data_IF_567107006119
#
_entry.id   IF_567107006119
#
_cell.length_a   1.000
_cell.length_b   1.000
_cell.length_c   1.000
_cell.angle_alpha   90.00
_cell.angle_beta   90.00
_cell.angle_gamma   90.00
#
_symmetry.space_group_name_H-M   'P 1'
#
loop_
_entity.id
_entity.type
_entity.pdbx_description
1 polymer ?
#
# COMPACT_ATOMS: atom_id res chain seq x y z
N UNK A 1 -14.15 -16.18 37.95
CA UNK A 1 -13.17 -16.15 38.95
C UNK A 1 -11.70 -15.79 37.31
N UNK A 2 -10.98 -14.94 38.06
CA UNK A 2 -9.59 -14.85 37.20
C UNK A 2 -8.53 -14.84 38.09
N UNK A 3 -7.98 -15.68 38.14
CA UNK A 3 -6.74 -16.01 39.36
C UNK A 3 -5.44 -15.91 38.44
N UNK A 4 -4.81 -15.06 39.28
CA UNK A 4 -2.91 -14.83 38.51
C UNK A 4 -2.15 -15.43 39.32
N UNK A 5 -1.24 -15.89 38.55
CA UNK A 5 -0.28 -17.05 39.41
C UNK A 5 1.17 -15.98 38.78
N UNK A 6 2.02 -16.08 39.82
CA UNK A 6 3.52 -15.77 39.57
C UNK A 6 4.14 -17.16 38.90
N UNK A 7 5.34 -17.42 38.86
CA UNK A 7 6.52 -18.24 38.61
C UNK A 7 7.18 -18.01 39.11
N UNK A 8 7.80 -19.17 39.50
CA UNK A 8 8.91 -19.79 40.82
C UNK A 8 9.53 -20.48 39.96
N UNK A 9 10.97 -20.06 40.36
CA UNK A 9 12.30 -21.39 40.29
C UNK A 9 12.35 -22.57 41.16
N UNK A 10 11.99 -24.09 41.05
CA UNK A 10 12.04 -24.91 42.03
C UNK A 10 13.03 -25.14 42.68
N UNK A 11 14.37 -25.12 42.03
CA UNK A 11 15.64 -25.41 42.90
C UNK A 11 16.37 -24.17 44.11
N UNK A 12 16.46 -22.94 43.43
CA UNK A 12 16.69 -22.12 44.05
C UNK A 12 15.23 -21.06 44.80
N UNK A 13 14.15 -21.92 44.37
CA UNK A 13 13.07 -20.92 45.01
C UNK A 13 12.90 -19.63 45.62
N UNK A 14 13.56 -18.77 44.36
CA UNK A 14 13.84 -17.52 43.79
C UNK A 14 12.27 -17.44 42.90
N UNK A 15 11.67 -15.94 42.81
CA UNK A 15 10.91 -15.73 41.51
C UNK A 15 11.32 -15.56 41.00
N UNK A 16 10.89 -15.42 39.42
CA UNK A 16 11.32 -15.10 38.19
C UNK A 16 11.58 -13.10 38.46
N UNK A 17 12.49 -12.99 38.51
CA UNK A 17 13.24 -11.80 38.20
C UNK A 17 12.20 -10.34 37.30
N UNK A 18 12.13 -11.24 36.32
CA UNK A 18 11.26 -10.34 34.94
C UNK A 18 9.84 -10.60 34.96
N UNK A 19 9.41 -9.61 35.19
CA UNK A 19 7.41 -9.29 34.63
C UNK A 19 7.26 -10.34 33.31
N UNK A 20 8.28 -11.39 32.65
CA UNK A 20 7.52 -10.92 31.41
C UNK A 20 6.71 -12.32 31.01
N UNK A 21 6.44 -12.79 32.04
CA UNK A 21 5.46 -14.05 31.80
C UNK A 21 4.48 -14.02 32.69
N UNK A 22 3.34 -13.93 32.68
CA UNK A 22 2.22 -14.38 33.59
C UNK A 22 1.16 -15.33 33.48
N UNK A 23 1.08 -15.96 34.12
CA UNK A 23 0.11 -17.10 33.88
C UNK A 23 -1.56 -16.65 34.71
N UNK A 24 -2.51 -16.70 33.48
CA UNK A 24 -3.68 -15.99 34.29
C UNK A 24 -5.12 -17.21 34.06
N UNK A 25 -5.11 -18.22 34.80
CA UNK A 25 -6.53 -18.79 34.85
C UNK A 25 -8.12 -18.17 34.64
N UNK A 26 -8.51 -18.27 34.01
CA UNK A 26 -10.00 -17.71 33.54
C UNK A 26 -10.97 -18.79 33.16
N UNK A 27 -12.31 -18.62 34.51
CA UNK A 27 -13.32 -19.53 34.11
C UNK A 27 -14.46 -18.53 33.33
N UNK A 28 -14.55 -18.83 32.23
CA UNK A 28 -14.83 -18.12 31.50
C UNK A 28 -16.49 -17.70 31.77
N UNK A 29 -17.50 -19.27 32.09
CA UNK A 29 -18.56 -18.61 32.60
C UNK A 29 -19.02 -17.77 33.81
N UNK A 30 -17.68 -17.74 34.48
CA UNK A 30 -17.97 -16.36 35.69
C UNK A 30 -17.56 -15.35 35.40
N UNK A 31 -16.86 -14.52 34.25
CA UNK A 31 -16.98 -13.75 33.23
C UNK A 31 -18.64 -12.44 33.54
N UNK A 32 -18.46 -11.70 33.98
CA UNK A 32 -19.86 -10.95 33.57
C UNK A 32 -19.64 -9.93 33.13
N UNK A 33 -18.35 -9.14 33.17
CA UNK A 33 -18.49 -7.92 32.65
C UNK A 33 -18.91 -8.12 31.62
N UNK A 34 -19.15 -6.28 30.99
CA UNK A 34 -19.73 -5.95 29.98
C UNK A 34 -18.93 -5.25 28.97
N UNK A 35 -19.35 -4.39 28.11
CA UNK A 35 -17.88 -3.42 27.14
C UNK A 35 -17.41 -2.50 27.90
N UNK A 36 -18.54 -1.60 28.66
CA UNK A 36 -17.84 -0.74 29.91
C UNK A 36 -17.49 -1.13 30.70
N UNK A 37 -17.43 -2.35 31.27
CA UNK A 37 -16.77 -2.61 32.40
C UNK A 37 -15.24 -3.46 32.25
N UNK A 38 -15.21 -2.87 30.84
CA UNK A 38 -14.12 -3.75 30.36
C UNK A 38 -12.52 -2.03 30.27
N UNK A 39 -12.00 -2.70 32.16
CA UNK A 39 -10.83 -2.11 32.71
C UNK A 39 -9.74 -2.29 32.24
N UNK A 40 -9.19 -3.42 32.24
CA UNK A 40 -7.36 -4.11 31.79
C UNK A 40 -7.98 -4.60 30.73
N UNK A 41 -6.16 -4.84 30.03
CA UNK A 41 -6.06 -5.58 28.92
C UNK A 41 -6.64 -6.83 28.91
N UNK A 42 -6.62 -7.88 30.13
CA UNK A 42 -7.00 -8.80 30.23
C UNK A 42 -8.50 -9.25 30.01
N UNK A 43 -8.79 -8.46 30.62
CA UNK A 43 -10.68 -8.05 30.41
C UNK A 43 -10.16 -8.25 28.84
N UNK A 44 -10.44 -7.12 28.41
CA UNK A 44 -10.60 -7.07 26.94
C UNK A 44 -10.15 -8.56 26.46
N UNK A 45 -9.04 -9.59 26.42
CA UNK A 45 -8.63 -10.74 26.14
C UNK A 45 -9.67 -11.45 26.37
N UNK A 46 -10.15 -11.33 27.96
CA UNK A 46 -11.48 -12.57 28.14
C UNK A 46 -12.61 -12.26 27.22
N UNK A 47 -12.68 -10.99 27.13
CA UNK A 47 -14.38 -10.74 26.78
C UNK A 47 -14.56 -10.64 24.98
N UNK A 48 -13.41 -10.74 24.26
CA UNK A 48 -12.97 -11.36 22.95
C UNK A 48 -13.29 -12.71 22.90
N UNK A 49 -12.51 -13.92 23.59
CA UNK A 49 -12.19 -14.91 23.85
C UNK A 49 -14.28 -15.56 24.23
N UNK A 50 -14.61 -14.46 25.00
CA UNK A 50 -16.20 -14.92 25.55
C UNK A 50 -17.15 -15.04 23.94
N UNK A 51 -16.71 -14.15 24.09
CA UNK A 51 -18.22 -13.13 22.74
C UNK A 51 -17.94 -13.29 21.79
N UNK A 52 -16.74 -12.95 20.85
CA UNK A 52 -16.53 -12.94 19.60
C UNK A 52 -17.27 -13.75 18.71
N UNK A 53 -17.62 -14.66 18.75
CA UNK A 53 -18.68 -15.33 18.46
C UNK A 53 -19.97 -14.52 17.94
N UNK A 54 -20.53 -13.86 18.52
CA UNK A 54 -21.78 -13.04 18.88
C UNK A 54 -21.59 -11.79 18.04
N UNK A 55 -20.33 -11.12 18.09
CA UNK A 55 -19.62 -9.76 17.53
C UNK A 55 -19.85 -9.69 16.38
N UNK A 56 -20.82 -8.93 15.56
CA UNK A 56 -21.13 -9.01 14.07
C UNK A 56 -19.92 -7.23 13.71
N UNK A 57 -19.64 -6.49 14.43
CA UNK A 57 -18.79 -5.39 14.54
C UNK A 57 -18.25 -5.17 16.03
N UNK A 58 -16.68 -4.85 15.59
CA UNK A 58 -15.78 -4.91 16.53
C UNK A 58 -15.99 -3.66 17.44
N UNK A 59 -16.20 -3.58 18.65
CA UNK A 59 -16.50 -2.78 19.41
C UNK A 59 -14.99 -1.54 19.78
N UNK A 60 -15.34 -0.56 19.71
CA UNK A 60 -14.39 0.72 19.94
C UNK A 60 -13.02 0.36 21.34
N UNK A 61 -13.83 -0.21 22.69
CA UNK A 61 -13.13 -0.32 23.77
C UNK A 61 -11.76 -1.32 23.17
N UNK A 62 -12.35 -2.68 22.46
CA UNK A 62 -11.48 -3.50 21.78
C UNK A 62 -10.48 -3.09 20.20
N UNK A 63 -11.10 -2.18 19.93
CA UNK A 63 -10.28 -1.94 18.46
C UNK A 63 -9.35 -1.05 19.04
N UNK A 64 -9.02 -0.55 20.35
CA UNK A 64 -7.85 0.81 21.02
C UNK A 64 -6.56 -0.14 21.31
N UNK A 65 -7.17 -1.96 21.44
CA UNK A 65 -5.78 -2.95 20.58
C UNK A 65 -5.44 -3.52 19.67
N UNK A 66 -4.41 -2.96 18.88
CA UNK A 66 -4.21 -3.30 17.61
C UNK A 66 -4.47 -5.23 17.11
N UNK A 67 -3.89 -5.88 18.78
CA UNK A 67 -3.49 -7.30 18.75
C UNK A 67 -5.02 -7.81 18.77
N UNK A 68 -5.79 -7.13 19.22
CA UNK A 68 -6.99 -7.84 19.45
C UNK A 68 -8.45 -7.43 18.25
N UNK A 69 -7.98 -6.33 17.43
CA UNK A 69 -8.55 -5.73 16.31
C UNK A 69 -8.23 -6.06 15.20
N UNK A 70 -7.02 -7.20 15.12
CA UNK A 70 -6.45 -8.22 14.17
C UNK A 70 -6.72 -9.96 14.64
N UNK A 71 -7.12 -9.80 15.96
CA UNK A 71 -7.43 -11.20 16.39
C UNK A 71 -9.34 -11.06 16.01
N UNK A 72 -9.98 -10.23 16.03
CA UNK A 72 -11.28 -10.03 15.76
C UNK A 72 -12.00 -10.14 14.30
N UNK A 73 -10.65 -9.20 13.75
CA UNK A 73 -10.83 -9.24 11.91
C UNK A 73 -10.79 -10.76 11.61
N UNK A 74 -9.75 -11.62 12.58
CA UNK A 74 -9.80 -12.91 11.51
C UNK A 74 -10.97 -13.92 12.12
N UNK A 75 -11.20 -13.77 13.29
CA UNK A 75 -12.22 -14.68 13.97
C UNK A 75 -13.60 -14.40 12.85
N UNK A 76 -13.98 -12.98 12.43
CA UNK A 76 -15.07 -12.71 11.70
C UNK A 76 -14.79 -13.21 10.66
N UNK A 77 -13.89 -13.37 9.50
CA UNK A 77 -13.85 -13.65 8.63
C UNK A 77 -14.23 -15.46 8.77
N UNK A 78 -13.71 -16.34 9.68
CA UNK A 78 -14.05 -17.78 10.16
C UNK A 78 -15.92 -17.46 10.04
N UNK A 79 -16.55 -16.78 10.72
CA UNK A 79 -17.75 -16.97 11.11
C UNK A 79 -18.61 -16.67 9.80
N UNK A 80 -17.87 -15.80 8.88
CA UNK A 80 -19.25 -15.60 7.79
C UNK A 80 -19.51 -16.41 7.14
N UNK A 81 -20.83 -16.56 6.63
CA UNK A 81 -21.85 -16.88 5.87
C UNK A 81 -20.59 -16.45 4.23
N UNK A 82 -21.50 -18.01 3.41
CA UNK A 82 -21.13 -17.85 2.39
C UNK A 82 -21.03 -16.57 1.44
N UNK A 83 -22.69 -16.24 1.36
CA UNK A 83 -22.95 -14.74 0.96
C UNK A 83 -21.89 -13.60 1.57
N UNK A 84 -21.78 -13.33 3.40
CA UNK A 84 -20.65 -12.10 3.41
C UNK A 84 -19.38 -12.32 2.95
N UNK A 85 -18.84 -13.84 2.83
CA UNK A 85 -17.63 -14.04 2.24
C UNK A 85 -17.54 -13.25 0.63
N UNK A 86 -18.63 -13.88 0.14
CA UNK A 86 -18.79 -13.33 -1.56
C UNK A 86 -18.18 -11.97 -1.36
N UNK A 87 -19.48 -11.58 -0.76
CA UNK A 87 -19.40 -10.00 -0.99
C UNK A 87 -17.88 -9.19 -0.32
N UNK A 88 -17.52 -10.00 0.53
CA UNK A 88 -15.77 -9.57 1.07
C UNK A 88 -14.77 -9.58 0.11
N UNK A 89 -14.93 -10.76 -0.67
CA UNK A 89 -13.95 -11.04 -1.54
C UNK A 89 -14.50 -10.06 -2.87
N UNK A 90 -15.62 -9.49 -3.16
CA UNK A 90 -15.97 -8.58 -4.26
C UNK A 90 -15.37 -7.22 -4.00
N UNK A 91 -15.77 -6.52 -2.39
CA UNK A 91 -14.92 -5.74 -2.23
C UNK A 91 -13.96 -5.73 -2.52
N UNK A 92 -12.91 -6.28 -1.64
CA UNK A 92 -11.78 -6.76 -2.09
C UNK A 92 -10.84 -6.82 -3.70
N UNK A 93 -11.40 -7.30 -4.29
CA UNK A 93 -11.20 -7.09 -5.80
C UNK A 93 -11.08 -5.67 -6.41
N UNK A 94 -12.81 -5.17 -6.05
CA UNK A 94 -12.64 -3.71 -6.39
C UNK A 94 -11.85 -2.38 -5.69
N UNK A 95 -11.29 -2.98 -4.69
CA UNK A 95 -10.23 -1.93 -4.21
C UNK A 95 -9.07 -2.25 -4.49
N UNK A 96 -8.99 -3.71 -5.22
CA UNK A 96 -7.41 -3.78 -5.98
C UNK A 96 -7.29 -3.52 -7.34
N UNK A 97 -8.23 -3.39 -7.66
CA UNK A 97 -8.62 -2.65 -9.38
C UNK A 97 -8.35 -1.40 -9.09
N UNK A 98 -8.77 -0.67 -8.20
CA UNK A 98 -8.82 1.15 -8.01
C UNK A 98 -7.81 0.95 -7.96
N UNK A 99 -6.61 0.54 -7.13
CA UNK A 99 -5.36 0.63 -7.00
C UNK A 99 -4.71 0.76 -7.66
N UNK A 100 -5.09 -0.81 -8.86
CA UNK A 100 -4.22 -0.77 -10.15
C UNK A 100 -4.39 0.25 -10.95
N UNK A 101 -5.62 0.94 -11.26
CA UNK A 101 -5.85 2.10 -12.23
C UNK A 101 -5.06 3.34 -11.48
N UNK A 102 -4.80 3.16 -10.66
CA UNK A 102 -3.94 4.27 -9.96
C UNK A 102 -2.51 4.28 -10.12
N UNK A 103 -2.04 3.14 -9.88
CA UNK A 103 -0.75 2.61 -10.14
C UNK A 103 -0.26 2.68 -12.00
N UNK A 104 -1.49 2.70 -12.52
CA UNK A 104 -1.20 2.75 -14.15
C UNK A 104 -1.00 4.05 -14.03
N UNK A 105 -1.96 4.65 -14.00
CA UNK A 105 -1.94 6.46 -14.70
C UNK A 105 -0.52 6.91 -13.86
N UNK A 106 -0.38 6.84 -12.69
CA UNK A 106 1.10 7.22 -12.29
C UNK A 106 2.47 6.88 -13.04
N UNK A 107 2.64 5.20 -13.48
CA UNK A 107 3.56 4.70 -14.90
C UNK A 107 3.26 5.24 -15.89
N UNK A 108 1.88 5.48 -16.33
CA UNK A 108 1.84 6.37 -17.60
C UNK A 108 2.24 7.90 -17.57
N UNK A 109 1.92 8.94 -16.51
CA UNK A 109 1.76 10.03 -16.66
C UNK A 109 3.35 10.13 -16.63
N UNK A 110 4.22 9.16 -15.72
CA UNK A 110 6.05 9.15 -15.51
C UNK A 110 6.55 9.18 -16.86
N UNK A 111 5.81 8.20 -17.54
CA UNK A 111 6.79 7.70 -18.95
C UNK A 111 6.58 9.18 -19.73
N UNK A 112 4.84 9.60 -19.82
CA UNK A 112 4.74 10.81 -20.54
C UNK A 112 6.24 11.94 -20.28
N UNK A 113 5.97 12.20 -18.77
CA UNK A 113 6.76 13.84 -18.76
C UNK A 113 7.81 13.56 -18.70
N UNK A 114 8.69 11.96 -18.98
CA UNK A 114 10.38 11.79 -19.49
C UNK A 114 9.88 12.25 -20.89
N UNK A 115 8.94 11.61 -21.41
CA UNK A 115 9.14 11.83 -23.07
C UNK A 115 9.16 13.33 -23.86
N UNK A 116 8.00 13.83 -22.77
CA UNK A 116 7.93 15.20 -22.81
C UNK A 116 9.27 16.28 -22.34
N UNK A 117 9.68 15.87 -21.02
CA UNK A 117 11.30 16.68 -20.86
C UNK A 117 12.20 16.62 -22.24
N UNK A 118 12.40 15.25 -22.29
CA UNK A 118 13.51 14.44 -23.54
C UNK A 118 13.23 15.60 -24.68
N UNK A 119 11.56 15.83 -24.79
CA UNK A 119 11.37 16.37 -26.18
C UNK A 119 11.97 17.92 -26.76
N UNK A 120 11.42 18.32 -24.68
CA UNK A 120 11.96 19.76 -24.49
C UNK A 120 13.32 19.93 -24.58
N UNK A 121 14.11 18.92 -24.31
CA UNK A 121 15.88 19.32 -24.37
C UNK A 121 16.42 19.35 -25.96
N UNK A 122 15.51 17.99 -26.48
CA UNK A 122 16.02 18.45 -28.30
C UNK A 122 15.49 19.53 -28.85
N UNK A 123 14.17 20.15 -28.45
CA UNK A 123 14.07 20.95 -29.20
C UNK A 123 14.60 22.25 -28.86
N UNK A 124 15.57 22.40 -27.51
CA UNK A 124 16.18 23.26 -26.79
C UNK A 124 17.62 23.52 -27.91
N UNK A 125 18.31 21.96 -27.57
CA UNK A 125 19.13 21.93 -28.49
C UNK A 125 19.01 22.04 -30.11
N UNK A 126 18.37 21.91 -30.53
CA UNK A 126 18.38 22.21 -32.07
C UNK A 126 18.03 23.35 -32.32
N UNK A 127 16.99 24.24 -31.61
CA UNK A 127 16.56 25.92 -31.28
C UNK A 127 18.07 26.47 -31.54
N UNK A 128 19.44 26.09 -30.10
CA UNK A 128 20.35 26.71 -30.04
C UNK A 128 21.43 26.43 -31.41
N UNK A 129 21.22 25.28 -32.18
CA UNK A 129 22.56 24.89 -33.20
C UNK A 129 21.60 25.63 -34.74
N UNK A 130 20.26 25.41 -34.81
CA UNK A 130 20.12 25.99 -36.22
C UNK A 130 18.86 27.05 -35.97
N UNK A 131 18.58 27.37 -34.83
CA UNK A 131 17.56 28.73 -35.01
C UNK A 131 16.08 28.10 -34.87
N UNK A 132 15.41 28.98 -34.15
CA UNK A 132 13.72 28.69 -33.62
C UNK A 132 13.79 27.92 -35.63
N UNK A 133 13.06 27.18 -35.09
CA UNK A 133 12.26 25.85 -36.21
C UNK A 133 10.73 25.97 -36.44
N UNK A 134 10.55 25.85 -37.36
CA UNK A 134 8.88 25.99 -38.04
C UNK A 134 7.86 25.34 -37.23
N UNK A 135 6.70 25.40 -36.69
CA UNK A 135 6.13 24.79 -35.80
C UNK A 135 5.46 23.29 -36.23
N UNK A 136 5.62 23.17 -37.64
CA UNK A 136 5.34 21.65 -37.78
C UNK A 136 6.49 20.27 -37.40
N UNK A 137 7.61 21.16 -37.73
CA UNK A 137 8.67 20.27 -37.00
C UNK A 137 9.02 20.17 -35.81
N UNK A 138 8.35 21.53 -34.91
CA UNK A 138 8.19 21.39 -33.39
C UNK A 138 7.07 19.89 -33.26
N UNK A 139 6.25 20.58 -34.03
CA UNK A 139 5.08 19.43 -33.13
C UNK A 139 5.58 17.55 -33.41
N UNK A 140 5.73 17.34 -34.29
CA UNK A 140 6.69 16.01 -34.79
C UNK A 140 7.83 15.82 -33.48
N UNK A 141 8.58 16.30 -33.57
CA UNK A 141 9.57 16.41 -32.10
C UNK A 141 8.89 15.91 -31.15
N UNK A 142 7.53 17.28 -31.07
CA UNK A 142 7.45 16.90 -29.60
C UNK A 142 6.56 15.56 -29.50
N UNK A 143 6.03 14.90 -30.41
CA UNK A 143 5.18 13.58 -30.72
C UNK A 143 6.25 12.47 -30.77
N UNK A 144 7.41 12.45 -30.81
CA UNK A 144 8.48 11.71 -31.11
C UNK A 144 8.31 10.52 -29.60
N UNK A 145 8.09 9.18 -30.10
CA UNK A 145 8.29 8.39 -28.71
C UNK A 145 10.06 8.67 -28.30
N UNK A 146 10.10 8.05 -26.98
CA UNK A 146 10.93 8.51 -26.30
C UNK A 146 12.42 7.74 -26.73
N UNK A 147 12.44 6.49 -27.71
CA UNK A 147 13.60 5.80 -28.29
C UNK A 147 13.81 6.97 -29.30
N UNK A 148 13.01 7.17 -30.03
CA UNK A 148 13.31 8.01 -31.25
C UNK A 148 14.21 9.02 -31.29
N UNK A 149 13.63 9.78 -29.60
CA UNK A 149 14.28 11.34 -28.89
C UNK A 149 15.64 10.91 -28.92
N UNK A 150 15.57 10.05 -28.15
CA UNK A 150 17.67 9.38 -27.76
C UNK A 150 18.05 8.70 -29.18
N UNK A 151 17.58 8.53 -30.00
CA UNK A 151 18.03 8.57 -31.50
C UNK A 151 18.55 9.99 -32.41
N UNK A 152 17.28 10.64 -31.80
CA UNK A 152 17.57 12.13 -32.24
C UNK A 152 18.77 13.17 -31.73
N UNK A 153 18.88 12.55 -30.23
CA UNK A 153 19.98 13.56 -29.66
C UNK A 153 21.31 12.94 -30.11
N UNK A 154 21.90 11.97 -30.31
CA UNK A 154 22.80 11.18 -30.91
C UNK A 154 23.18 11.76 -32.37
N UNK A 155 22.18 11.30 -33.06
CA UNK A 155 22.26 12.06 -34.48
C UNK A 155 22.78 13.25 -34.89
N UNK A 156 21.95 14.43 -34.08
CA UNK A 156 22.26 15.95 -33.86
C UNK A 156 23.44 16.12 -33.72
N UNK A 157 24.43 15.53 -32.92
CA UNK A 157 25.95 15.77 -33.19
C UNK A 157 26.02 15.77 -34.31
N UNK A 158 26.41 14.45 -35.47
CA UNK A 158 26.48 14.85 -36.74
C UNK A 158 26.01 15.55 -38.10
N UNK A 159 25.10 16.16 -37.95
CA UNK A 159 24.03 17.09 -38.73
C UNK A 159 24.80 18.49 -39.05
N UNK A 160 25.15 18.60 -40.40
CA UNK A 160 25.73 20.04 -40.57
C UNK A 160 24.67 20.94 -41.06
N UNK A 161 23.49 20.93 -41.12
CA UNK A 161 22.36 21.44 -41.58
C UNK A 161 20.83 21.48 -40.79
N UNK A 162 20.43 22.24 -41.10
CA UNK A 162 18.83 22.20 -40.66
C UNK A 162 18.16 20.84 -42.01
N UNK A 163 18.33 20.55 -43.14
CA UNK A 163 18.46 19.74 -44.02
C UNK A 163 18.55 18.21 -43.46
N UNK A 164 19.75 18.08 -42.84
CA UNK A 164 20.59 16.98 -41.97
C UNK A 164 18.75 16.07 -41.13
N UNK A 165 18.42 17.05 -40.75
CA UNK A 165 17.45 16.68 -39.47
C UNK A 165 15.84 16.48 -40.08
N UNK A 166 15.72 17.58 -41.13
CA UNK A 166 13.91 17.27 -41.87
C UNK A 166 14.55 15.74 -42.70
N UNK A 167 15.71 15.44 -43.41
CA UNK A 167 16.03 14.50 -44.00
C UNK A 167 16.10 13.66 -43.14
N UNK A 168 16.39 13.26 -41.61
CA UNK A 168 16.24 12.18 -40.51
C UNK A 168 14.97 12.14 -40.32
N UNK A 169 13.84 13.09 -40.02
CA UNK A 169 12.49 13.09 -39.54
C UNK A 169 11.93 12.60 -40.76
N UNK A 170 12.21 12.65 -41.67
CA UNK A 170 11.18 11.89 -43.01
C UNK A 170 11.57 10.49 -43.21
N UNK A 171 12.64 9.97 -42.59
CA UNK A 171 13.33 8.57 -42.62
C UNK A 171 12.78 7.98 -41.19
N UNK A 172 12.05 8.20 -40.82
CA UNK A 172 11.90 7.64 -39.29
C UNK A 172 10.42 6.71 -39.09
#
# INVERSE_FOLDING_TARGET
>A
AINRFVFKEQKKNVDYIEDDLKLIFVELPKFQKKLEELESLIDKWIFFLKETAKLDIIPEPLKEVPEIERALNIANRANYSRKELEEFERRAVMLQDEKGKITYAKEEGRAEGRAEGKAEVVMLLINQRFGEVDKDISNQISNLKSENLESLVKALFDFNSLADLLSWLDNL
#
